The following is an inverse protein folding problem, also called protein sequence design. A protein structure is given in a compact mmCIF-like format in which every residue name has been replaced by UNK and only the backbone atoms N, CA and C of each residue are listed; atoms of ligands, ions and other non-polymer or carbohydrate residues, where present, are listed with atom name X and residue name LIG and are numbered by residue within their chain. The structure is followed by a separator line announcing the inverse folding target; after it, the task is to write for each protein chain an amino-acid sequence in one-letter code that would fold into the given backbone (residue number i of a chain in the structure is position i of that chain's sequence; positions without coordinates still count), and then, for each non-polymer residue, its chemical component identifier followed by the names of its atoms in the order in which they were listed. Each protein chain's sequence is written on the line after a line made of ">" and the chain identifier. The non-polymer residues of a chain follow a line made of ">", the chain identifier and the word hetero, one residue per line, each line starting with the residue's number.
data_IF_922938706023
#
_entry.id   IF_922938706023
#
_cell.length_a   1.000
_cell.length_b   1.000
_cell.length_c   1.000
_cell.angle_alpha   90.00
_cell.angle_beta   90.00
_cell.angle_gamma   90.00
#
_symmetry.space_group_name_H-M   'P 1'
#
loop_
_entity.id
_entity.type
_entity.pdbx_description
1 polymer ?
#
# COMPACT_ATOMS: atom_id res chain seq x y z
N UNK A 1 -4.84 33.93 -32.98
CA UNK A 1 -4.64 33.53 -31.37
C UNK A 1 -4.70 31.98 -31.21
N UNK A 2 -3.86 31.21 -31.10
CA UNK A 2 -4.28 30.06 -30.87
C UNK A 2 -2.93 29.50 -29.86
N UNK A 3 -3.16 29.64 -28.59
CA UNK A 3 -2.32 29.40 -27.37
C UNK A 3 -2.87 27.82 -27.14
N UNK A 4 -1.75 27.03 -27.53
CA UNK A 4 -1.58 25.58 -27.59
C UNK A 4 -1.12 25.28 -25.67
N UNK A 5 -2.18 25.57 -24.61
CA UNK A 5 -1.50 25.23 -23.48
C UNK A 5 -1.60 23.62 -23.90
N UNK A 6 0.13 23.52 -23.93
CA UNK A 6 0.29 22.02 -23.43
C UNK A 6 0.67 21.97 -21.86
N UNK A 7 -0.32 20.91 -21.47
CA UNK A 7 -0.74 20.42 -20.31
C UNK A 7 0.54 19.59 -20.12
N UNK A 8 1.38 20.28 -19.01
CA UNK A 8 2.94 19.31 -18.48
C UNK A 8 1.80 18.18 -18.34
N UNK A 9 1.54 16.88 -18.73
CA UNK A 9 1.50 15.65 -17.66
C UNK A 9 2.48 15.85 -16.90
N UNK A 10 2.94 15.95 -15.59
CA UNK A 10 3.32 16.21 -14.58
C UNK A 10 2.94 14.38 -14.18
N UNK A 11 3.54 13.63 -14.56
CA UNK A 11 3.64 12.38 -13.81
C UNK A 11 4.45 12.63 -12.42
N UNK A 12 3.58 13.31 -11.78
CA UNK A 12 3.97 13.64 -10.09
C UNK A 12 3.61 12.50 -9.53
N UNK A 13 5.14 12.12 -8.87
CA UNK A 13 5.46 10.73 -8.09
C UNK A 13 4.01 10.96 -7.08
N UNK A 14 3.08 9.85 -6.88
CA UNK A 14 2.47 9.35 -5.92
C UNK A 14 2.66 9.23 -4.64
N UNK A 15 2.31 10.49 -3.45
CA UNK A 15 2.37 10.78 -2.45
C UNK A 15 1.59 10.03 -1.49
N UNK A 16 2.37 9.19 -1.16
CA UNK A 16 0.97 7.98 -0.28
C UNK A 16 2.02 7.38 1.27
N UNK A 17 0.72 7.77 2.11
CA UNK A 17 0.86 7.59 3.20
C UNK A 17 0.73 6.44 4.00
N UNK A 18 1.56 5.34 4.52
CA UNK A 18 1.32 4.42 4.92
C UNK A 18 1.34 4.23 7.03
N UNK A 19 0.03 3.99 7.48
CA UNK A 19 -0.24 3.70 8.34
C UNK A 19 0.14 2.55 9.29
N UNK A 20 0.07 2.07 10.73
CA UNK A 20 0.58 1.08 10.87
C UNK A 20 -0.42 -0.16 10.35
N UNK A 21 0.33 -0.90 10.58
CA UNK A 21 -0.66 -2.33 9.98
C UNK A 21 -1.90 -2.48 11.09
N UNK A 22 -2.91 -2.64 10.54
CA UNK A 22 -4.18 -3.38 11.59
C UNK A 22 -4.13 -4.55 11.48
N UNK A 23 -4.38 -4.93 13.06
CA UNK A 23 -3.69 -6.62 13.04
C UNK A 23 -5.13 -6.79 14.20
N UNK A 24 -5.57 -8.16 13.42
CA UNK A 24 -7.04 -8.56 14.50
C UNK A 24 -6.45 -10.37 14.57
N UNK A 25 -6.58 -10.96 16.00
CA UNK A 25 -6.24 -11.78 16.38
C UNK A 25 -4.87 -12.79 15.61
N UNK A 26 -3.79 -11.74 15.52
CA UNK A 26 -2.09 -11.82 14.74
C UNK A 26 -1.69 -11.27 15.76
N UNK A 27 -0.36 -12.04 16.22
CA UNK A 27 0.92 -11.37 16.90
C UNK A 27 1.35 -9.97 15.51
N UNK A 28 1.27 -8.69 16.92
CA UNK A 28 1.84 -7.83 16.30
C UNK A 28 2.91 -7.37 15.03
N UNK A 29 4.10 -8.38 15.69
CA UNK A 29 5.49 -8.53 14.74
C UNK A 29 5.22 -8.77 13.36
N UNK A 30 4.04 -9.69 12.96
CA UNK A 30 4.22 -10.11 11.91
C UNK A 30 3.19 -8.96 11.14
N UNK A 31 2.47 -7.71 11.75
CA UNK A 31 2.14 -6.72 11.21
C UNK A 31 3.27 -5.72 11.06
N UNK A 32 4.26 -5.89 11.90
CA UNK A 32 5.29 -4.82 11.44
C UNK A 32 6.52 -5.71 10.84
N UNK A 33 6.78 -6.68 10.38
CA UNK A 33 7.36 -7.49 9.50
C UNK A 33 6.67 -6.96 8.17
N UNK A 34 5.42 -7.07 7.35
CA UNK A 34 4.63 -6.84 7.08
C UNK A 34 4.90 -5.44 6.36
N UNK A 35 4.42 -4.60 7.45
CA UNK A 35 5.21 -3.36 6.99
C UNK A 35 6.36 -2.68 6.65
N UNK A 36 7.15 -3.14 7.01
CA UNK A 36 8.19 -3.00 6.83
C UNK A 36 8.61 -3.84 5.38
N UNK A 37 8.36 -5.05 5.01
CA UNK A 37 8.44 -5.75 3.79
C UNK A 37 7.62 -4.49 2.75
N UNK A 38 6.46 -4.27 3.42
CA UNK A 38 5.62 -3.44 1.81
C UNK A 38 6.80 -2.07 1.66
N UNK A 39 7.39 -1.22 2.60
CA UNK A 39 8.06 -0.12 2.66
C UNK A 39 9.04 -0.33 1.49
N UNK A 40 9.76 -1.32 1.89
CA UNK A 40 11.16 -1.72 0.88
C UNK A 40 10.80 -2.53 -0.70
N UNK A 41 9.54 -2.93 -0.63
CA UNK A 41 9.29 -2.86 -2.02
C UNK A 41 8.25 -1.48 -2.53
N UNK A 42 7.74 -0.81 -1.91
CA UNK A 42 7.23 0.48 -2.67
C UNK A 42 8.17 1.57 -2.80
N UNK A 43 9.11 1.51 -2.02
CA UNK A 43 10.31 2.36 -2.22
C UNK A 43 11.21 2.12 -3.83
N UNK A 44 11.11 0.62 -4.33
CA UNK A 44 11.75 0.37 -5.20
C UNK A 44 10.76 0.84 -6.93
N UNK A 45 9.47 2.04 -6.43
CA UNK A 45 8.74 2.37 -7.56
C UNK A 45 9.27 4.19 -7.70
N UNK A 46 9.82 4.21 -8.81
CA UNK A 46 10.07 5.56 -8.90
C UNK A 46 9.00 6.57 -9.04
N UNK A 47 7.74 6.36 -9.15
CA UNK A 47 6.40 6.70 -9.22
C UNK A 47 6.09 6.75 -7.93
N UNK A 48 6.37 6.37 -6.39
CA UNK A 48 5.84 6.49 -5.26
C UNK A 48 6.75 7.13 -4.62
N UNK A 49 6.33 8.28 -3.78
CA UNK A 49 6.84 8.53 -2.60
C UNK A 49 6.30 8.30 -1.43
N UNK A 50 6.94 7.40 -0.60
CA UNK A 50 6.09 6.95 1.09
C UNK A 50 6.42 8.93 2.41
N UNK A 51 5.33 8.72 2.33
CA UNK A 51 5.62 10.05 2.94
C UNK A 51 5.01 9.18 4.87
N UNK A 52 5.45 10.67 5.51
CA UNK A 52 5.73 9.75 7.10
C UNK A 52 3.87 10.47 7.40
N UNK A 53 4.00 11.97 6.98
CA UNK A 53 2.09 11.97 7.49
C UNK A 53 1.03 12.42 6.31
N UNK A 54 0.04 11.86 6.81
CA UNK A 54 -1.11 11.78 5.71
C UNK A 54 -1.81 13.03 5.51
N UNK A 55 -1.63 14.07 6.15
CA UNK A 55 -1.35 15.28 5.42
C UNK A 55 -0.80 15.50 4.43
N UNK A 56 0.83 15.03 3.93
CA UNK A 56 1.71 15.19 3.22
C UNK A 56 1.16 14.29 1.84
N UNK A 57 0.00 13.56 2.01
CA UNK A 57 -0.11 12.40 1.03
C UNK A 57 -1.36 12.60 0.05
N UNK A 58 -1.70 11.83 -1.06
CA UNK A 58 -2.86 12.11 -1.44
C UNK A 58 -3.75 11.12 -1.81
N UNK A 59 -2.92 9.56 -1.27
CA UNK A 59 -3.35 8.30 -1.27
C UNK A 59 -2.81 7.49 0.15
N UNK A 60 -3.68 6.81 0.61
CA UNK A 60 -3.10 6.17 2.01
C UNK A 60 -3.00 4.42 1.67
N UNK A 61 -1.70 3.83 2.00
CA UNK A 61 -1.83 2.81 1.69
C UNK A 61 -2.05 1.91 3.03
N UNK A 62 -3.40 1.56 3.34
CA UNK A 62 -3.82 0.34 4.76
C UNK A 62 -3.67 -0.99 4.20
N UNK A 63 -3.00 -1.41 5.58
CA UNK A 63 -2.92 -2.89 5.58
C UNK A 63 -3.48 -3.96 6.51
N UNK A 64 -4.02 -4.01 6.48
CA UNK A 64 -4.53 -5.31 7.69
C UNK A 64 -4.09 -6.71 7.61
N UNK A 65 -4.23 -7.68 8.83
CA UNK A 65 -3.67 -8.75 9.36
C UNK A 65 -4.99 -9.34 9.65
N UNK A 66 -6.02 -10.26 9.29
CA UNK A 66 -6.81 -11.26 10.31
C UNK A 66 -6.46 -12.00 10.12
N UNK A 67 -6.71 -12.63 11.55
CA UNK A 67 -6.62 -14.35 11.63
C UNK A 67 -7.24 -15.30 10.89
N UNK A 68 -7.17 -16.15 10.74
CA UNK A 68 -8.08 -17.19 9.82
C UNK A 68 -7.97 -18.57 10.26
N UNK A 69 -9.09 -19.33 10.02
CA UNK A 69 -9.02 -20.68 10.29
C UNK A 69 -7.62 -21.51 10.03
N UNK A 70 -7.37 -21.21 8.58
CA UNK A 70 -6.35 -21.77 7.86
C UNK A 70 -4.93 -21.21 7.68
N UNK A 71 -4.92 -19.90 8.59
CA UNK A 71 -4.24 -18.86 8.24
C UNK A 71 -4.12 -17.20 8.58
N UNK A 72 -3.58 -16.26 7.77
CA UNK A 72 -3.63 -14.74 8.41
C UNK A 72 -4.19 -14.62 6.37
N UNK A 73 -5.43 -13.99 6.42
CA UNK A 73 -5.91 -13.06 5.79
C UNK A 73 -5.26 -11.42 5.53
N UNK A 74 -3.90 -11.40 4.38
CA UNK A 74 -3.49 -10.13 4.61
C UNK A 74 -4.52 -9.56 3.38
N UNK A 75 -4.82 -8.47 3.88
CA UNK A 75 -5.50 -6.69 3.20
C UNK A 75 -4.50 -5.46 3.04
N UNK A 76 -4.43 -5.02 1.54
CA UNK A 76 -3.87 -4.12 0.74
C UNK A 76 -5.25 -3.17 0.65
N UNK A 77 -5.16 -2.10 0.81
CA UNK A 77 -6.48 -1.35 0.50
C UNK A 77 -5.70 0.50 0.46
N UNK A 78 -5.76 0.53 -1.03
CA UNK A 78 -5.29 1.90 -1.70
C UNK A 78 -6.37 2.63 -1.36
N UNK A 79 -6.61 3.73 -0.74
CA UNK A 79 -7.80 5.18 -0.35
C UNK A 79 -6.98 6.22 -0.93
N UNK A 80 -8.13 7.29 -1.19
CA UNK A 80 -7.55 8.56 -1.05
C UNK A 80 -7.38 9.40 -0.20
N UNK A 81 -6.56 9.78 0.16
CA UNK A 81 -6.12 10.45 1.69
C UNK A 81 -7.36 11.73 1.89
N UNK A 82 -8.09 12.25 1.14
CA UNK A 82 -9.15 13.50 1.30
C UNK A 82 -10.35 13.24 1.93
N UNK A 83 -10.77 12.01 0.98
CA UNK A 83 -12.36 11.17 1.53
C UNK A 83 -12.12 9.87 2.23
N UNK A 84 -11.08 8.72 2.06
CA UNK A 84 -11.49 7.73 2.43
C UNK A 84 -11.60 6.64 1.19
N UNK A 85 -11.93 7.72 0.60
CA UNK A 85 -12.15 6.79 -0.65
C UNK A 85 -11.35 5.58 -1.36
N UNK A 86 -12.28 4.20 -1.58
CA UNK A 86 -11.71 2.65 -1.97
C UNK A 86 -11.13 3.39 -3.58
N UNK A 87 -9.79 3.10 -3.76
CA UNK A 87 -9.22 3.11 -4.97
C UNK A 87 -9.45 1.40 -5.55
N UNK A 88 -8.68 0.74 -4.25
CA UNK A 88 -8.34 -0.90 -4.83
C UNK A 88 -8.27 -1.51 -3.85
N UNK A 89 -8.50 -2.79 -4.02
CA UNK A 89 -8.18 -3.35 -2.51
C UNK A 89 -7.56 -5.27 -3.08
N UNK A 90 -6.84 -5.53 -2.65
CA UNK A 90 -6.07 -6.50 -2.62
C UNK A 90 -6.03 -7.36 -1.23
N UNK A 91 -6.56 -8.61 -1.35
CA UNK A 91 -6.95 -10.23 -0.61
C UNK A 91 -6.18 -11.21 -0.67
N UNK A 92 -5.15 -11.43 0.51
CA UNK A 92 -4.76 -13.21 0.14
C UNK A 92 -4.36 -13.67 1.77
N UNK A 93 -4.49 -15.22 1.73
CA UNK A 93 -4.59 -16.05 2.75
C UNK A 93 -3.14 -16.06 2.63
N UNK A 94 -1.72 -16.07 3.87
CA UNK A 94 -0.82 -16.18 3.88
C UNK A 94 -0.62 -17.42 4.87
N UNK A 95 -0.47 -18.74 4.69
CA UNK A 95 -0.63 -20.13 5.80
C UNK A 95 1.05 -20.14 6.29
N UNK A 96 1.76 -19.08 6.09
CA UNK A 96 3.16 -18.95 6.65
C UNK A 96 3.67 -17.66 6.64
N UNK A 97 4.43 -16.76 7.27
CA UNK A 97 5.19 -15.73 7.40
C UNK A 97 5.89 -15.63 6.13
N UNK A 98 6.65 -16.31 5.39
CA UNK A 98 7.91 -16.17 4.49
C UNK A 98 6.82 -15.98 3.22
N UNK A 99 5.44 -16.25 2.86
CA UNK A 99 4.66 -16.25 2.07
C UNK A 99 4.03 -14.42 2.19
N UNK A 100 4.51 -14.03 2.73
CA UNK A 100 4.58 -12.05 2.93
C UNK A 100 5.45 -11.46 1.79
N UNK A 101 6.68 -12.26 1.23
CA UNK A 101 7.06 -11.79 0.11
C UNK A 101 6.79 -12.00 -1.02
N UNK A 102 6.42 -13.00 -1.76
CA UNK A 102 5.46 -12.66 -2.77
C UNK A 102 4.66 -12.58 -2.73
N UNK A 103 3.29 -12.16 -1.54
CA UNK A 103 2.50 -11.42 -1.46
C UNK A 103 2.48 -10.12 -1.66
N UNK A 104 3.82 -9.45 -1.15
CA UNK A 104 3.92 -7.79 -1.35
C UNK A 104 4.49 -7.76 -2.66
N UNK A 105 5.56 -8.45 -3.02
CA UNK A 105 5.81 -8.16 -4.74
C UNK A 105 5.35 -8.29 -5.45
N UNK A 106 3.98 -8.71 -5.31
CA UNK A 106 2.86 -9.01 -6.14
C UNK A 106 2.20 -7.38 -6.40
N UNK A 107 1.96 -7.55 -5.49
CA UNK A 107 1.09 -6.01 -5.40
C UNK A 107 1.51 -5.26 -5.50
N UNK A 108 2.86 -4.84 -4.77
CA UNK A 108 4.15 -3.74 -5.65
C UNK A 108 3.63 -3.71 -6.89
N UNK A 109 4.00 -4.79 -8.03
CA UNK A 109 4.35 -4.58 -8.76
C UNK A 109 3.02 -4.70 -9.90
N UNK A 110 1.85 -5.14 -9.56
CA UNK A 110 0.60 -5.07 -9.75
C UNK A 110 -0.48 -3.82 -9.65
N UNK A 111 -0.22 -3.56 -8.86
CA UNK A 111 -1.20 -2.10 -8.45
C UNK A 111 -0.69 -0.45 -7.55
N UNK A 112 0.54 -0.92 -7.50
CA UNK A 112 1.20 0.32 -6.91
C UNK A 112 2.04 1.02 -8.47
N UNK A 113 2.70 0.03 -8.98
CA UNK A 113 3.40 0.30 -10.43
C UNK A 113 2.59 1.04 -11.19
#
# INVERSE_FOLDING_TARGET
>A
MAMLLCAAMLCGCSKVYMPPVQVEGVHPDYGERLRVLTKQYVIIDDNVTLVEDEQQSNRKLQLQLVRDTAGVVVVFEMRKSKDNSLIWVYRHIAYDPNEFIPIVSRVSKEKIR
#
